data_IF_167058948506
#
_entry.id   IF_167058948506
#
_cell.length_a   1.000
_cell.length_b   1.000
_cell.length_c   1.000
_cell.angle_alpha   90.00
_cell.angle_beta   90.00
_cell.angle_gamma   90.00
#
_symmetry.space_group_name_H-M   'P 1'
#
loop_
_entity.id
_entity.type
_entity.pdbx_description
1 polymer ?
#
# COMPACT_ATOMS: atom_id res chain seq x y z
N UNK A 1 -35.47 -16.26 -47.68
CA UNK A 1 -35.05 -16.74 -46.23
C UNK A 1 -34.89 -15.83 -45.47
N UNK A 2 -35.50 -15.72 -44.22
CA UNK A 2 -35.73 -15.26 -43.11
C UNK A 2 -34.45 -15.55 -42.32
N UNK A 3 -33.89 -14.27 -42.37
CA UNK A 3 -32.56 -14.19 -41.19
C UNK A 3 -33.41 -14.19 -39.72
N UNK A 4 -32.64 -15.92 -39.62
CA UNK A 4 -32.68 -15.17 -37.54
C UNK A 4 -31.64 -14.75 -36.94
N UNK A 5 -31.77 -13.57 -36.68
CA UNK A 5 -30.81 -12.74 -35.73
C UNK A 5 -30.90 -13.23 -34.53
N UNK A 6 -29.87 -14.31 -33.99
CA UNK A 6 -30.09 -14.64 -32.73
C UNK A 6 -29.04 -14.47 -31.88
N UNK A 7 -28.08 -13.62 -32.30
CA UNK A 7 -27.02 -13.57 -31.52
C UNK A 7 -27.49 -11.89 -30.78
N UNK A 8 -28.15 -11.94 -29.40
CA UNK A 8 -28.06 -11.37 -28.64
C UNK A 8 -26.58 -10.38 -28.22
N UNK A 9 -25.99 -10.15 -28.91
CA UNK A 9 -24.44 -9.59 -28.61
C UNK A 9 -25.47 -8.17 -27.33
N UNK A 10 -25.17 -8.49 -26.08
CA UNK A 10 -25.37 -7.28 -25.08
C UNK A 10 -24.55 -6.77 -25.15
N UNK A 11 -25.62 -5.45 -25.87
CA UNK A 11 -24.76 -4.26 -25.38
C UNK A 11 -24.42 -3.14 -24.33
N UNK A 12 -24.40 -3.66 -23.18
CA UNK A 12 -23.78 -3.72 -21.61
C UNK A 12 -22.05 -3.52 -21.92
N UNK A 13 -21.99 -2.52 -21.58
CA UNK A 13 -20.64 -2.09 -22.07
C UNK A 13 -20.43 -2.36 -20.51
N UNK A 14 -18.89 -2.73 -20.52
CA UNK A 14 -18.21 -3.62 -19.23
C UNK A 14 -18.47 -3.30 -17.88
N UNK A 15 -18.66 -4.22 -17.37
CA UNK A 15 -19.36 -3.82 -15.22
C UNK A 15 -18.35 -2.78 -15.18
N UNK A 16 -19.21 -1.87 -14.41
CA UNK A 16 -18.29 -0.53 -13.79
C UNK A 16 -17.16 -0.71 -12.86
N UNK A 17 -17.30 -1.65 -12.09
CA UNK A 17 -16.33 -2.53 -10.86
C UNK A 17 -15.44 -2.85 -11.93
N UNK A 18 -15.29 -3.42 -12.54
CA UNK A 18 -13.78 -3.86 -13.65
C UNK A 18 -13.38 -2.76 -13.64
N UNK A 19 -13.40 -0.99 -13.79
CA UNK A 19 -13.08 0.10 -13.95
C UNK A 19 -12.08 -0.02 -12.87
N UNK A 20 -12.93 0.10 -11.22
CA UNK A 20 -12.72 0.18 -10.14
C UNK A 20 -11.31 -0.56 -9.93
N UNK A 21 -11.20 -2.17 -9.83
CA UNK A 21 -10.57 -3.03 -10.25
C UNK A 21 -9.03 -2.66 -10.96
N UNK A 22 -9.24 -1.99 -12.32
CA UNK A 22 -8.13 -1.78 -13.09
C UNK A 22 -7.72 -0.76 -12.29
N UNK A 23 -8.32 0.23 -12.04
CA UNK A 23 -7.78 1.72 -11.48
C UNK A 23 -7.09 1.18 -9.54
N UNK A 24 -7.32 0.55 -9.34
CA UNK A 24 -6.44 -0.40 -8.14
C UNK A 24 -5.80 -0.99 -8.61
N UNK A 25 -5.45 -2.12 -9.14
CA UNK A 25 -4.00 -2.74 -9.61
C UNK A 25 -3.17 -1.56 -9.96
N UNK A 26 -3.54 -0.54 -10.48
CA UNK A 26 -2.28 0.23 -11.20
C UNK A 26 -1.85 1.01 -9.96
N UNK A 27 -2.61 1.31 -9.15
CA UNK A 27 -2.63 2.06 -7.59
C UNK A 27 -1.80 1.66 -6.80
N UNK A 28 -2.23 0.05 -6.79
CA UNK A 28 -1.28 -0.88 -6.09
C UNK A 28 -0.23 -1.14 -6.10
N UNK A 29 0.60 -1.51 -8.00
CA UNK A 29 1.45 -1.45 -8.65
C UNK A 29 2.62 -0.22 -8.56
N UNK A 30 1.96 0.92 -8.75
CA UNK A 30 3.02 2.47 -7.82
C UNK A 30 2.87 2.19 -6.77
N UNK A 31 2.14 1.85 -5.63
CA UNK A 31 2.05 2.04 -4.31
C UNK A 31 3.56 0.81 -4.11
N UNK A 32 3.49 0.06 -4.87
CA UNK A 32 4.61 -1.22 -4.08
C UNK A 32 5.88 -0.43 -4.32
N UNK A 33 5.93 0.14 -5.77
CA UNK A 33 6.96 0.94 -6.47
C UNK A 33 8.05 1.88 -5.22
N UNK A 34 6.74 2.60 -4.73
CA UNK A 34 7.36 3.66 -3.63
C UNK A 34 7.61 2.89 -2.62
N UNK A 35 7.14 2.09 -2.35
CA UNK A 35 7.50 1.33 -0.72
C UNK A 35 8.88 0.80 -1.20
N UNK A 36 9.14 0.23 -2.25
CA UNK A 36 10.50 -0.36 -2.42
C UNK A 36 10.92 0.41 -2.51
N UNK A 37 11.14 1.66 -2.64
CA UNK A 37 12.23 2.99 -2.59
C UNK A 37 12.21 3.56 -1.47
N UNK A 38 11.67 3.41 -0.21
CA UNK A 38 11.62 4.30 0.93
C UNK A 38 12.01 3.20 2.04
N UNK A 39 11.63 1.72 1.92
CA UNK A 39 12.08 0.81 2.82
C UNK A 39 13.78 0.79 3.14
N UNK A 40 14.26 1.18 2.25
CA UNK A 40 15.76 0.69 2.75
C UNK A 40 16.30 2.02 3.08
N UNK A 41 15.51 3.49 3.11
CA UNK A 41 15.59 4.44 3.75
C UNK A 41 14.96 4.87 5.41
N UNK A 42 14.15 3.71 5.12
CA UNK A 42 13.56 3.68 6.71
C UNK A 42 14.55 2.93 7.71
N UNK A 43 15.21 1.78 6.73
CA UNK A 43 15.43 0.80 7.85
C UNK A 43 16.99 1.22 8.21
N UNK A 44 17.57 2.14 7.68
CA UNK A 44 18.51 3.22 7.91
C UNK A 44 18.22 4.51 9.05
N UNK A 45 17.21 4.88 9.09
CA UNK A 45 16.39 5.94 9.56
C UNK A 45 16.14 5.09 11.22
N UNK A 46 15.50 4.04 11.20
CA UNK A 46 14.68 3.11 12.38
C UNK A 46 15.23 1.84 12.96
N UNK A 47 16.48 1.19 11.77
CA UNK A 47 16.88 0.21 12.15
C UNK A 47 18.19 0.35 12.97
N UNK A 48 18.75 1.80 13.60
CA UNK A 48 19.38 1.92 14.46
C UNK A 48 18.87 2.43 16.02
N UNK A 49 18.38 1.43 16.45
CA UNK A 49 17.36 0.90 17.71
C UNK A 49 19.24 0.91 18.66
N UNK A 50 19.79 1.82 18.98
CA UNK A 50 20.30 1.33 20.26
C UNK A 50 19.92 0.57 21.43
N UNK A 51 19.53 -0.76 21.36
CA UNK A 51 19.12 -1.20 22.46
C UNK A 51 19.58 -1.72 23.38
N UNK A 52 19.06 -0.34 24.71
CA UNK A 52 20.07 -0.76 25.70
C UNK A 52 19.60 -2.53 26.16
N UNK A 53 20.49 -3.30 26.17
CA UNK A 53 20.57 -4.16 27.25
C UNK A 53 20.33 -3.99 28.46
N UNK A 54 19.92 -4.80 29.46
CA UNK A 54 19.68 -4.41 30.93
C UNK A 54 19.73 -5.61 31.11
N UNK A 55 20.76 -6.64 31.57
CA UNK A 55 20.86 -7.06 32.31
C UNK A 55 20.46 -6.89 33.95
N UNK A 56 20.18 -7.96 34.22
CA UNK A 56 19.45 -7.69 35.94
C UNK A 56 20.64 -8.68 36.43
N UNK A 57 21.71 -8.05 37.15
CA UNK A 57 22.62 -8.76 38.16
C UNK A 57 21.76 -8.46 39.07
N UNK A 58 21.00 -8.85 40.14
CA UNK A 58 20.46 -8.60 41.42
C UNK A 58 19.51 -7.50 41.75
N UNK A 59 20.80 -6.59 42.29
CA UNK A 59 19.49 -4.80 42.93
C UNK A 59 20.33 -3.92 41.92
N UNK A 60 21.18 -4.42 40.72
CA UNK A 60 21.90 -3.25 39.55
C UNK A 60 21.48 -3.67 38.58
N UNK A 61 20.70 -3.16 37.84
CA UNK A 61 20.95 -3.38 36.25
C UNK A 61 21.52 -2.36 35.65
N UNK A 62 22.58 -3.40 35.21
CA UNK A 62 23.71 -2.96 34.30
C UNK A 62 23.43 -2.80 32.85
N UNK A 63 23.21 -1.69 32.28
CA UNK A 63 22.70 -1.03 30.93
C UNK A 63 24.04 -0.94 29.90
N UNK A 64 24.14 -1.30 28.48
CA UNK A 64 25.10 -1.16 27.97
C UNK A 64 24.66 -0.82 26.35
N UNK A 65 24.81 -0.16 25.49
CA UNK A 65 24.43 -0.20 24.61
C UNK A 65 25.15 -1.36 23.57
N UNK A 66 23.91 -2.11 23.43
CA UNK A 66 24.41 -3.52 22.43
C UNK A 66 25.04 -2.46 20.45
N UNK A 67 25.90 -2.94 20.61
CA UNK A 67 26.37 -2.35 19.17
C UNK A 67 25.54 -3.23 18.24
N UNK A 68 24.74 -4.63 17.92
CA UNK A 68 24.16 -4.96 17.12
C UNK A 68 22.59 -4.13 16.66
N UNK A 69 23.10 -4.29 15.06
CA UNK A 69 22.08 -3.86 14.13
C UNK A 69 20.99 -4.52 14.24
N UNK A 70 19.92 -4.52 15.39
CA UNK A 70 18.77 -5.78 15.37
C UNK A 70 17.66 -5.10 14.25
N UNK A 71 17.70 -5.89 13.04
CA UNK A 71 16.38 -4.99 12.01
C UNK A 71 15.59 -6.19 12.43
N UNK A 72 14.51 -5.71 13.00
CA UNK A 72 13.53 -5.51 13.50
C UNK A 72 12.49 -6.60 12.03
N UNK A 73 12.83 -7.19 11.54
CA UNK A 73 11.74 -7.67 10.07
C UNK A 73 10.57 -7.43 10.18
N UNK A 74 9.67 -7.53 11.76
CA UNK A 74 8.71 -7.78 12.07
C UNK A 74 7.67 -5.89 12.19
N UNK A 75 8.97 -5.38 12.35
CA UNK A 75 8.54 -3.99 12.70
C UNK A 75 8.65 -3.09 10.99
N UNK A 76 9.46 -3.74 10.55
CA UNK A 76 9.70 -3.41 8.93
C UNK A 76 8.54 -3.49 8.09
N UNK A 77 8.00 -4.59 7.83
CA UNK A 77 7.17 -5.18 7.37
C UNK A 77 5.78 -4.39 7.56
N UNK A 78 5.29 -4.34 9.12
CA UNK A 78 3.98 -3.05 9.40
C UNK A 78 4.29 -1.89 8.71
N UNK A 79 5.69 -0.94 8.78
CA UNK A 79 6.24 -0.08 8.08
C UNK A 79 6.13 -0.25 6.29
N UNK A 80 6.13 -1.08 5.60
CA UNK A 80 5.51 -1.56 4.27
C UNK A 80 4.40 -1.45 4.57
N UNK A 81 3.60 -1.90 4.60
CA UNK A 81 2.00 -2.04 4.86
C UNK A 81 1.51 -0.95 4.99
N UNK A 82 2.30 0.49 5.94
CA UNK A 82 1.88 1.56 6.15
C UNK A 82 1.64 2.41 5.20
N UNK A 83 3.38 2.75 4.40
CA UNK A 83 3.34 3.38 3.31
C UNK A 83 2.28 2.86 1.90
N UNK A 84 1.92 1.88 2.09
CA UNK A 84 0.76 0.71 1.08
C UNK A 84 -0.36 1.83 1.01
N UNK A 85 -0.77 1.61 2.15
CA UNK A 85 -1.89 2.08 2.95
C UNK A 85 -1.88 3.82 2.51
N UNK A 86 -1.08 4.10 3.15
CA UNK A 86 -1.06 5.63 2.81
C UNK A 86 -1.01 6.51 1.66
N UNK A 87 -0.78 5.93 0.72
CA UNK A 87 -0.76 6.24 -1.02
C UNK A 87 -2.12 5.48 -1.23
N UNK A 88 -2.68 4.75 -0.87
CA UNK A 88 -4.13 4.33 -0.76
C UNK A 88 -5.41 5.47 -0.33
N UNK A 89 -5.05 5.94 0.83
CA UNK A 89 -5.77 7.18 0.95
C UNK A 89 -5.58 8.67 0.11
N UNK A 90 -4.38 8.65 -0.14
CA UNK A 90 -3.41 10.11 -0.82
C UNK A 90 -4.12 9.85 -1.81
N UNK A 91 -4.45 8.43 -2.72
CA UNK A 91 -5.23 8.16 -4.06
C UNK A 91 -6.47 8.60 -3.67
N UNK A 92 -7.24 7.57 -3.26
CA UNK A 92 -8.87 7.44 -2.88
C UNK A 92 -9.34 9.20 -2.29
N UNK A 93 -8.50 9.62 -1.33
CA UNK A 93 -8.98 10.69 -0.74
C UNK A 93 -9.00 12.12 -1.84
N UNK A 94 -7.42 12.56 -1.78
CA UNK A 94 -7.56 13.49 -2.60
C UNK A 94 -7.31 13.69 -3.90
N UNK A 95 -7.15 12.62 -4.98
CA UNK A 95 -7.26 12.25 -6.11
C UNK A 95 -8.28 12.02 -7.07
N UNK A 96 -9.01 11.36 -6.13
CA UNK A 96 -10.08 10.97 -6.69
C UNK A 96 -11.45 11.74 -6.04
N UNK A 97 -11.03 12.40 -5.28
CA UNK A 97 -12.20 13.40 -4.36
C UNK A 97 -12.28 14.22 -4.85
N UNK A 98 -11.22 15.21 -5.28
CA UNK A 98 -10.91 16.72 -5.38
C UNK A 98 -10.28 16.46 -7.31
N UNK A 99 -9.91 15.75 -7.86
CA UNK A 99 -10.04 15.67 -9.74
C UNK A 99 -10.71 15.06 -10.36
N UNK A 100 -11.02 14.29 -10.08
CA UNK A 100 -12.27 13.16 -10.59
C UNK A 100 -13.77 13.32 -10.18
N UNK A 101 -14.17 14.40 -10.17
CA UNK A 101 -15.16 15.16 -10.29
C UNK A 101 -16.58 14.69 -11.10
N UNK A 102 -16.15 14.19 -11.78
CA UNK A 102 -16.56 13.50 -13.22
C UNK A 102 -17.00 12.21 -13.30
N UNK A 103 -18.24 12.18 -13.12
CA UNK A 103 -18.73 10.55 -13.18
C UNK A 103 -18.19 9.98 -14.27
N UNK A 104 -17.57 8.84 -13.92
CA UNK A 104 -17.05 7.88 -15.03
C UNK A 104 -17.71 7.07 -15.70
N UNK A 105 -19.00 7.17 -15.34
CA UNK A 105 -20.15 6.38 -16.45
C UNK A 105 -21.39 7.58 -16.49
N UNK A 106 -21.05 8.82 -16.73
CA UNK A 106 -22.57 9.24 -17.88
C UNK A 106 -22.43 8.11 -18.83
N UNK A 107 -23.35 7.15 -18.87
CA UNK A 107 -24.30 6.66 -19.87
C UNK A 107 -25.73 7.55 -19.95
N UNK A 108 -25.52 8.68 -20.26
CA UNK A 108 -26.55 9.37 -20.35
C UNK A 108 -26.82 9.06 -22.21
#
# INVERSE_FOLDING_TARGET
>A
VVGRDNAHIPRESWPSFTWYLIEFAIVFAVANLIAFQIIPMVDEMVGQKNLLYCEQVSWLSKCAPTEEEVSDKGLLNWIYWSIVGAVFIGWYLLIRGLFLKKPILGNR
#
